data_IF_848182041922
#
_entry.id   IF_848182041922
#
_cell.length_a   1.000
_cell.length_b   1.000
_cell.length_c   1.000
_cell.angle_alpha   90.00
_cell.angle_beta   90.00
_cell.angle_gamma   90.00
#
_symmetry.space_group_name_H-M   'P 1'
#
loop_
_entity.id
_entity.type
_entity.pdbx_description
1 polymer ?
#
# COMPACT_ATOMS: atom_id res chain seq x y z
N UNK A 1 -61.64 30.14 -33.99
CA UNK A 1 -60.77 29.28 -32.96
C UNK A 1 -59.67 28.93 -33.58
N UNK A 2 -58.09 29.35 -33.47
CA UNK A 2 -57.38 28.72 -33.61
C UNK A 2 -55.98 28.19 -32.69
N UNK A 3 -56.53 26.72 -33.04
CA UNK A 3 -55.35 25.64 -31.75
C UNK A 3 -54.22 25.44 -32.13
N UNK A 4 -53.14 26.53 -31.60
CA UNK A 4 -51.75 26.01 -32.05
C UNK A 4 -51.35 24.62 -31.13
N UNK A 5 -50.75 24.11 -31.83
CA UNK A 5 -50.40 22.20 -31.16
C UNK A 5 -48.65 22.61 -31.08
N UNK A 6 -48.16 22.96 -29.76
CA UNK A 6 -46.79 22.91 -29.95
C UNK A 6 -46.07 21.34 -29.83
N UNK A 7 -45.60 20.95 -31.09
CA UNK A 7 -45.25 19.60 -30.61
C UNK A 7 -43.64 20.12 -30.31
N UNK A 8 -43.07 19.80 -28.93
CA UNK A 8 -41.93 20.24 -28.26
C UNK A 8 -41.40 18.81 -28.66
N UNK A 9 -40.07 18.75 -29.97
CA UNK A 9 -39.33 17.92 -30.00
C UNK A 9 -38.03 17.34 -29.05
N UNK A 10 -37.92 16.89 -28.92
CA UNK A 10 -37.37 16.18 -27.27
C UNK A 10 -35.84 15.42 -28.36
N UNK A 11 -34.88 16.78 -28.00
CA UNK A 11 -33.42 16.87 -28.47
C UNK A 11 -32.91 16.00 -27.60
N UNK A 12 -32.86 14.66 -27.85
CA UNK A 12 -31.71 13.38 -27.17
C UNK A 12 -30.18 13.91 -27.39
N UNK A 13 -29.74 14.49 -26.66
CA UNK A 13 -28.76 14.88 -26.88
C UNK A 13 -27.65 13.63 -26.60
N UNK A 14 -26.81 13.03 -28.00
CA UNK A 14 -26.01 12.11 -27.70
C UNK A 14 -24.80 12.92 -27.66
N UNK A 15 -24.50 12.53 -25.75
CA UNK A 15 -23.21 13.01 -25.43
C UNK A 15 -22.16 11.82 -26.16
N UNK A 16 -20.85 12.05 -26.56
CA UNK A 16 -19.62 11.47 -26.82
C UNK A 16 -19.55 10.54 -25.42
N UNK A 17 -18.91 9.02 -25.87
CA UNK A 17 -18.58 8.54 -24.79
C UNK A 17 -17.66 8.79 -24.31
N UNK A 18 -17.13 9.35 -22.59
CA UNK A 18 -15.96 10.24 -22.38
C UNK A 18 -14.99 8.59 -22.47
N UNK A 19 -13.64 9.09 -23.29
CA UNK A 19 -12.76 7.77 -23.22
C UNK A 19 -12.31 8.14 -22.03
N UNK A 20 -12.51 6.69 -20.89
CA UNK A 20 -12.37 6.44 -19.83
C UNK A 20 -10.73 6.74 -19.82
N UNK A 21 -9.98 7.36 -19.30
CA UNK A 21 -8.58 7.56 -19.50
C UNK A 21 -8.07 6.75 -18.39
N UNK A 22 -7.44 5.11 -18.69
CA UNK A 22 -6.74 4.23 -18.36
C UNK A 22 -5.70 4.69 -17.69
N UNK A 23 -5.74 4.89 -16.15
CA UNK A 23 -4.81 5.06 -15.57
C UNK A 23 -4.07 3.63 -15.28
N UNK A 24 -2.51 3.80 -15.83
CA UNK A 24 -2.38 2.76 -15.67
C UNK A 24 -1.84 2.62 -14.03
N UNK A 25 -2.61 1.13 -13.81
CA UNK A 25 -2.50 0.47 -12.17
C UNK A 25 -0.91 1.34 -11.76
N UNK A 26 -0.89 1.57 -10.04
CA UNK A 26 0.21 1.90 -9.71
C UNK A 26 0.74 0.61 -9.33
N UNK A 27 2.31 0.77 -9.53
CA UNK A 27 3.26 -0.61 -9.39
C UNK A 27 2.96 -1.15 -7.68
N UNK A 28 2.97 -2.18 -7.46
CA UNK A 28 2.99 -2.93 -6.21
C UNK A 28 4.45 -2.19 -5.49
N UNK A 29 4.28 -2.12 -4.10
CA UNK A 29 5.28 -1.59 -3.15
C UNK A 29 5.84 -2.55 -2.61
N UNK A 30 6.96 -2.62 -2.16
CA UNK A 30 7.96 -3.78 -1.39
C UNK A 30 8.91 -3.07 -0.14
N UNK A 31 8.85 -3.95 0.47
CA UNK A 31 9.70 -3.29 1.78
C UNK A 31 10.03 -4.69 2.00
N UNK A 32 10.97 -4.65 3.37
CA UNK A 32 12.05 -5.57 4.19
C UNK A 32 12.29 -5.27 5.33
N UNK A 33 10.50 -5.83 6.59
CA UNK A 33 10.89 -5.62 7.80
C UNK A 33 12.62 -7.08 8.07
N UNK A 34 13.01 -6.30 8.97
CA UNK A 34 14.52 -6.99 10.12
C UNK A 34 14.21 -6.96 11.09
N UNK A 35 14.00 -8.31 11.66
CA UNK A 35 14.28 -8.72 13.33
C UNK A 35 15.31 -9.28 13.48
N UNK A 36 16.13 -8.56 14.78
CA UNK A 36 17.12 -8.98 15.27
C UNK A 36 17.19 -9.60 16.45
N UNK A 37 17.17 -11.08 17.60
CA UNK A 37 16.63 -11.44 18.23
C UNK A 37 17.34 -10.68 19.28
N UNK A 38 17.34 -10.07 20.58
CA UNK A 38 17.27 -9.42 22.05
C UNK A 38 17.38 -10.02 22.90
N UNK A 39 17.74 -9.82 23.97
CA UNK A 39 17.74 -10.89 25.13
C UNK A 39 15.82 -10.16 25.87
N UNK A 40 15.66 -11.60 26.28
CA UNK A 40 13.96 -11.98 26.90
C UNK A 40 13.01 -11.46 25.55
N UNK A 41 12.87 -12.73 24.63
CA UNK A 41 11.99 -12.17 23.88
C UNK A 41 11.80 -11.23 22.77
N UNK A 42 12.84 -9.86 22.92
CA UNK A 42 12.57 -8.76 22.65
C UNK A 42 13.72 -8.80 21.37
N UNK A 43 13.01 -8.15 20.13
CA UNK A 43 13.52 -7.89 18.85
C UNK A 43 13.55 -6.60 18.58
N UNK A 44 14.84 -6.46 18.20
CA UNK A 44 15.12 -5.14 17.61
C UNK A 44 14.70 -5.20 15.61
N UNK A 45 13.60 -4.32 15.45
CA UNK A 45 12.87 -3.79 14.48
C UNK A 45 13.42 -3.20 13.55
N UNK A 46 13.38 -3.43 12.04
CA UNK A 46 13.82 -2.16 11.47
C UNK A 46 13.03 -2.91 10.19
N UNK A 47 12.42 -1.38 9.18
CA UNK A 47 11.82 -1.79 8.08
C UNK A 47 13.31 -0.54 7.30
N UNK A 48 12.96 -1.87 6.18
CA UNK A 48 13.89 -1.19 4.90
C UNK A 48 13.01 -1.15 3.77
N UNK A 49 12.90 0.23 2.63
CA UNK A 49 12.20 0.34 2.01
C UNK A 49 13.03 0.86 0.38
N UNK A 50 12.90 0.74 -0.66
CA UNK A 50 13.15 1.12 -1.54
C UNK A 50 13.71 2.81 -1.95
N UNK A 51 14.30 2.85 -2.56
CA UNK A 51 15.06 4.51 -2.63
C UNK A 51 13.29 5.08 -3.84
N UNK A 52 12.30 5.22 -3.56
CA UNK A 52 11.34 5.49 -4.54
C UNK A 52 11.07 6.67 -3.84
N UNK A 53 10.73 8.01 -4.51
CA UNK A 53 10.39 9.55 -4.06
C UNK A 53 8.71 9.33 -3.63
N UNK A 54 7.80 8.40 -4.00
CA UNK A 54 6.80 8.53 -3.64
C UNK A 54 6.14 7.94 -2.42
N UNK A 55 7.02 7.78 -1.20
CA UNK A 55 7.20 7.32 -0.07
C UNK A 55 6.91 7.72 1.28
N UNK A 56 6.62 8.87 1.26
CA UNK A 56 5.98 9.96 2.44
C UNK A 56 5.53 8.80 3.37
N UNK A 57 4.12 8.07 3.18
CA UNK A 57 3.94 7.18 3.86
C UNK A 57 4.56 6.18 4.57
N UNK A 58 5.58 5.62 3.90
CA UNK A 58 6.90 4.57 3.92
C UNK A 58 7.56 4.98 5.33
N UNK A 59 8.23 6.45 5.21
CA UNK A 59 9.04 7.16 6.28
C UNK A 59 8.32 6.74 7.69
N UNK A 60 6.98 6.94 7.63
CA UNK A 60 6.07 7.28 9.07
C UNK A 60 6.42 5.98 9.18
N UNK A 61 6.23 4.38 8.63
CA UNK A 61 6.38 3.21 8.95
C UNK A 61 7.49 3.10 9.39
N UNK A 62 8.51 3.54 9.05
CA UNK A 62 10.30 3.05 9.18
C UNK A 62 10.34 3.73 10.32
N UNK A 63 10.13 5.29 10.82
CA UNK A 63 9.95 5.55 12.45
C UNK A 63 8.97 4.57 13.24
N UNK A 64 8.06 4.46 12.95
CA UNK A 64 7.09 3.41 13.95
C UNK A 64 7.53 2.21 14.09
N UNK A 65 8.58 1.62 13.17
CA UNK A 65 9.41 0.08 13.57
C UNK A 65 10.04 0.02 14.75
N UNK A 66 10.73 1.21 15.17
CA UNK A 66 11.64 1.40 15.76
C UNK A 66 11.18 1.33 17.20
N UNK A 67 9.61 1.50 17.53
CA UNK A 67 9.00 1.46 18.71
C UNK A 67 8.57 0.19 19.02
N UNK A 68 8.57 -0.83 18.27
CA UNK A 68 8.05 -2.31 18.39
C UNK A 68 9.06 -2.98 18.99
N UNK A 69 8.73 -3.06 20.38
CA UNK A 69 9.65 -4.66 20.87
C UNK A 69 9.72 -5.77 20.90
N UNK A 70 8.73 -6.21 19.73
CA UNK A 70 8.43 -7.71 19.69
C UNK A 70 8.12 -7.64 18.04
N UNK A 71 8.36 -8.67 17.11
CA UNK A 71 8.24 -9.04 15.79
C UNK A 71 6.97 -8.93 15.49
N UNK A 72 6.04 -9.99 15.96
CA UNK A 72 4.44 -10.10 16.15
C UNK A 72 3.41 -8.30 16.01
N UNK A 73 3.91 -7.70 16.62
CA UNK A 73 3.48 -5.93 16.92
C UNK A 73 3.69 -5.30 15.68
N UNK A 74 4.94 -5.44 15.51
CA UNK A 74 5.72 -4.93 13.86
C UNK A 74 5.17 -5.51 12.57
N UNK A 75 4.27 -7.02 12.50
CA UNK A 75 4.06 -7.52 11.73
C UNK A 75 2.56 -7.45 11.67
N UNK A 76 1.79 -7.23 12.65
CA UNK A 76 0.34 -6.91 13.15
C UNK A 76 0.06 -5.61 12.43
N UNK A 77 0.79 -4.49 12.80
CA UNK A 77 1.09 -3.49 12.31
C UNK A 77 1.05 -3.42 10.65
N UNK A 78 2.22 -4.17 10.11
CA UNK A 78 2.19 -3.70 8.88
C UNK A 78 0.84 -4.50 7.92
N UNK A 79 0.36 -5.33 8.65
CA UNK A 79 -0.56 -6.25 8.07
C UNK A 79 -1.81 -5.23 8.44
N UNK A 80 -2.49 -4.40 9.24
CA UNK A 80 -3.34 -3.39 9.09
C UNK A 80 -2.98 -2.30 8.17
N UNK A 81 -1.66 -1.86 7.98
CA UNK A 81 -1.57 -0.61 6.47
C UNK A 81 -1.24 -1.64 5.00
N UNK A 82 -1.95 -3.00 4.73
CA UNK A 82 -2.04 -3.90 3.70
C UNK A 82 -1.01 -4.56 3.61
N UNK A 83 0.22 -4.26 4.03
CA UNK A 83 1.14 -5.30 3.57
C UNK A 83 1.15 -6.49 3.78
N UNK A 84 1.41 -7.68 2.94
CA UNK A 84 1.10 -9.02 2.73
C UNK A 84 2.67 -9.10 2.87
N UNK A 85 3.11 -10.33 3.95
CA UNK A 85 4.20 -11.38 3.80
C UNK A 85 4.38 -12.19 2.50
N UNK A 86 5.66 -12.13 1.58
CA UNK A 86 5.34 -12.91 0.75
C UNK A 86 6.47 -13.84 0.64
N UNK A 87 7.49 -13.85 0.92
CA UNK A 87 8.76 -14.44 1.78
C UNK A 87 9.22 -14.67 3.29
N UNK A 88 10.00 -15.22 3.76
CA UNK A 88 10.38 -15.43 4.81
C UNK A 88 12.06 -15.79 4.85
N UNK A 89 12.89 -15.37 4.86
CA UNK A 89 14.50 -15.55 5.03
C UNK A 89 14.93 -15.12 6.50
N UNK A 90 16.57 -15.61 5.98
CA UNK A 90 17.04 -15.23 7.65
C UNK A 90 18.23 -14.19 7.59
N UNK A 91 18.58 -13.88 8.51
CA UNK A 91 19.17 -12.42 8.43
C UNK A 91 20.99 -12.97 8.07
N UNK A 92 21.37 -12.59 7.56
CA UNK A 92 22.76 -13.11 6.66
C UNK A 92 23.75 -12.79 8.04
N UNK A 93 23.38 -12.01 9.33
CA UNK A 93 24.72 -11.69 10.08
C UNK A 93 23.78 -11.06 11.22
N UNK A 94 24.50 -11.64 12.48
CA UNK A 94 23.49 -11.38 13.86
C UNK A 94 22.27 -12.39 14.38
N UNK A 95 22.15 -13.47 13.43
CA UNK A 95 20.75 -14.16 13.93
C UNK A 95 19.23 -13.62 13.57
N UNK A 96 18.40 -13.62 13.67
CA UNK A 96 16.66 -13.03 13.24
C UNK A 96 16.50 -13.45 12.33
N UNK A 97 15.23 -12.89 11.65
CA UNK A 97 14.67 -12.90 10.48
C UNK A 97 14.25 -11.89 9.49
N UNK A 98 14.09 -11.76 8.55
CA UNK A 98 13.81 -11.31 7.38
C UNK A 98 12.57 -11.40 6.79
N UNK A 99 11.66 -10.47 6.98
CA UNK A 99 10.28 -10.80 5.78
C UNK A 99 10.20 -9.89 4.86
N UNK A 100 10.10 -10.36 3.73
CA UNK A 100 9.75 -9.49 2.65
C UNK A 100 8.29 -9.57 2.31
N UNK A 101 7.60 -8.09 2.33
CA UNK A 101 6.36 -7.66 2.36
C UNK A 101 6.18 -6.79 0.89
N UNK A 102 5.03 -7.41 0.58
CA UNK A 102 4.37 -6.38 -0.35
C UNK A 102 3.04 -6.01 -0.09
N UNK A 103 2.64 -4.91 -0.64
CA UNK A 103 1.75 -3.78 -0.63
C UNK A 103 1.09 -3.00 -2.05
N UNK A 104 0.26 -3.97 -2.64
CA UNK A 104 -0.91 -3.80 -3.63
C UNK A 104 -1.60 -2.35 -3.40
N UNK A 105 -1.40 -1.55 -4.72
CA UNK A 105 -2.04 -0.43 -4.96
C UNK A 105 -3.10 -0.58 -5.58
N UNK A 106 -4.35 0.01 -5.42
CA UNK A 106 -5.47 -0.05 -5.85
C UNK A 106 -5.50 0.78 -7.72
#
# INVERSE_FOLDING_TARGET
>A
MKKLVLVAGLLVAFLPPALAQTVPPQPDQYCILETASRSGNRSLVSLITGADPAQTQQTEEVARMKTFEYEVDALNYLSSRGWEVISVGQRNQGGGVRYYLRRHRP
#
